data_IF_833958566765
#
_entry.id   IF_833958566765
#
_cell.length_a   1.000
_cell.length_b   1.000
_cell.length_c   1.000
_cell.angle_alpha   90.00
_cell.angle_beta   90.00
_cell.angle_gamma   90.00
#
_symmetry.space_group_name_H-M   'P 1'
#
loop_
_entity.id
_entity.type
_entity.pdbx_description
1 polymer ?
#
# COMPACT_ATOMS: atom_id res chain seq x y z
N UNK A 1 -46.87 12.63 -16.03
CA UNK A 1 -45.16 13.66 -15.52
C UNK A 1 -44.84 13.18 -14.58
N UNK A 2 -44.88 12.41 -13.73
CA UNK A 2 -43.96 12.56 -12.40
C UNK A 2 -42.29 11.96 -13.11
N UNK A 3 -41.67 13.84 -12.69
CA UNK A 3 -40.66 13.34 -12.61
C UNK A 3 -40.00 12.69 -11.43
N UNK A 4 -39.68 11.20 -11.80
CA UNK A 4 -38.72 10.60 -10.99
C UNK A 4 -37.46 10.62 -11.57
N UNK A 5 -36.75 11.95 -11.08
CA UNK A 5 -35.29 12.08 -11.31
C UNK A 5 -34.57 11.19 -10.42
N UNK A 6 -34.23 9.79 -11.35
CA UNK A 6 -33.13 9.06 -11.07
C UNK A 6 -31.89 9.81 -10.56
N UNK A 7 -31.73 9.93 -9.00
CA UNK A 7 -30.30 10.43 -8.75
C UNK A 7 -30.08 8.82 -7.93
N UNK A 8 -30.20 8.08 -9.28
CA UNK A 8 -28.67 7.19 -8.85
C UNK A 8 -26.92 7.70 -8.59
N UNK A 9 -27.17 8.12 -7.63
CA UNK A 9 -25.91 9.25 -7.19
C UNK A 9 -24.61 8.41 -7.47
N UNK A 10 -23.93 8.14 -8.49
CA UNK A 10 -23.14 7.63 -8.67
C UNK A 10 -21.92 6.89 -7.54
N UNK A 11 -22.89 6.01 -7.15
CA UNK A 11 -21.85 5.13 -6.28
C UNK A 11 -20.38 4.66 -6.47
N UNK A 12 -19.54 5.40 -6.47
CA UNK A 12 -17.72 5.53 -6.40
C UNK A 12 -17.52 4.62 -4.73
N UNK A 13 -16.92 3.40 -5.21
CA UNK A 13 -16.58 2.27 -3.61
C UNK A 13 -15.25 2.61 -3.50
N UNK A 14 -14.67 3.05 -4.85
CA UNK A 14 -13.14 3.54 -4.44
C UNK A 14 -13.27 5.27 -4.20
N UNK A 15 -13.96 5.82 -4.19
CA UNK A 15 -14.21 7.25 -3.34
C UNK A 15 -13.59 7.00 -2.13
N UNK A 16 -12.54 7.78 -1.36
CA UNK A 16 -12.16 8.10 -0.09
C UNK A 16 -12.66 8.03 1.15
N UNK A 17 -14.15 8.43 0.78
CA UNK A 17 -15.14 8.69 2.09
C UNK A 17 -16.01 7.03 2.15
N UNK A 18 -15.86 6.69 1.04
CA UNK A 18 -16.88 4.86 0.90
C UNK A 18 -15.17 3.56 1.11
N UNK A 19 -13.95 4.26 0.70
CA UNK A 19 -13.42 2.92 0.91
C UNK A 19 -12.70 2.44 2.11
N UNK A 20 -12.87 0.84 2.08
CA UNK A 20 -12.97 0.00 3.33
C UNK A 20 -12.05 -1.18 3.26
N UNK A 21 -11.75 -2.06 4.29
CA UNK A 21 -11.02 -2.82 4.16
C UNK A 21 -11.73 -3.82 3.33
N UNK A 22 -12.99 -3.56 3.15
CA UNK A 22 -13.89 -5.04 2.74
C UNK A 22 -13.55 -4.39 1.15
N UNK A 23 -13.96 -3.81 0.58
CA UNK A 23 -13.75 -3.19 -0.29
C UNK A 23 -12.45 -2.87 -1.14
N UNK A 24 -11.41 -3.21 -0.03
CA UNK A 24 -9.69 -3.62 -0.75
C UNK A 24 -9.35 -5.00 -1.43
N UNK A 25 -10.42 -5.66 -0.26
CA UNK A 25 -10.20 -7.47 -0.26
C UNK A 25 -10.79 -7.51 -1.84
N UNK A 26 -11.51 -7.06 -1.51
CA UNK A 26 -12.75 -6.95 -3.26
C UNK A 26 -11.90 -6.59 -4.57
N UNK A 27 -11.29 -5.67 -4.58
CA UNK A 27 -10.47 -5.00 -6.04
C UNK A 27 -10.10 -6.25 -6.63
N UNK A 28 -10.32 -6.04 -8.16
CA UNK A 28 -10.15 -7.21 -9.02
C UNK A 28 -9.07 -7.08 -9.90
N UNK A 29 -8.47 -5.66 -9.97
CA UNK A 29 -7.56 -4.67 -10.76
C UNK A 29 -6.64 -3.78 -9.56
N UNK A 30 -5.93 -3.43 -10.24
CA UNK A 30 -4.97 -2.38 -9.40
C UNK A 30 -5.98 -0.52 -9.88
N UNK A 31 -5.46 -0.43 -8.88
CA UNK A 31 -6.42 1.27 -9.27
C UNK A 31 -5.37 1.90 -10.01
N UNK A 32 -5.73 3.15 -10.65
CA UNK A 32 -5.31 3.86 -11.48
C UNK A 32 -4.51 5.46 -10.78
N UNK A 33 -5.57 5.29 -9.55
CA UNK A 33 -4.92 6.62 -8.58
C UNK A 33 -4.74 6.20 -6.90
N UNK A 34 -4.27 6.78 -6.22
CA UNK A 34 -3.99 6.75 -5.24
C UNK A 34 -5.75 7.07 -4.60
N UNK A 35 -5.75 6.23 -3.03
CA UNK A 35 -7.28 6.14 -2.91
C UNK A 35 -7.48 6.92 -1.48
N UNK A 36 -6.58 7.74 -1.26
CA UNK A 36 -6.37 8.67 0.00
C UNK A 36 -5.35 9.22 -0.33
N UNK A 37 -4.86 10.88 0.32
CA UNK A 37 -4.23 12.19 0.86
C UNK A 37 -3.33 11.76 1.34
N UNK A 38 -1.86 12.28 0.88
CA UNK A 38 -0.59 12.03 2.41
C UNK A 38 -1.23 12.60 3.48
N UNK A 39 -1.90 13.62 3.59
CA UNK A 39 -2.49 14.00 5.01
C UNK A 39 -3.33 13.55 5.46
N UNK A 40 -3.76 12.72 4.91
CA UNK A 40 -4.82 11.18 5.74
C UNK A 40 -4.05 10.38 6.70
N UNK A 41 -2.57 10.51 6.24
CA UNK A 41 -1.85 9.81 7.29
C UNK A 41 -1.96 11.13 8.90
N UNK A 42 -2.99 10.89 9.54
CA UNK A 42 -2.73 11.75 11.03
C UNK A 42 -2.31 10.76 11.99
N UNK A 43 -1.89 9.50 11.79
CA UNK A 43 -0.70 8.72 12.79
C UNK A 43 0.41 8.77 12.74
N UNK A 44 1.18 9.89 11.70
CA UNK A 44 2.43 10.00 11.29
C UNK A 44 3.02 8.51 10.93
N UNK A 45 2.11 7.11 10.53
CA UNK A 45 3.19 6.19 9.59
C UNK A 45 4.11 6.39 8.98
N UNK A 46 5.50 5.29 9.18
CA UNK A 46 6.70 6.26 8.10
C UNK A 46 7.46 4.88 7.93
N UNK A 47 7.39 4.46 6.76
CA UNK A 47 7.98 3.31 6.46
C UNK A 47 9.64 3.49 6.22
N UNK A 48 10.01 2.99 7.13
CA UNK A 48 11.94 3.37 6.65
C UNK A 48 12.73 2.18 6.02
N UNK A 49 12.76 0.89 6.43
CA UNK A 49 13.34 -0.08 5.56
C UNK A 49 12.35 -0.60 4.81
N UNK A 50 12.51 -1.24 3.80
CA UNK A 50 11.80 -2.53 3.37
C UNK A 50 12.54 -3.29 2.07
N UNK A 51 12.77 -4.34 2.79
CA UNK A 51 13.65 -5.26 1.93
C UNK A 51 13.26 -6.52 1.79
N UNK A 52 13.39 -7.24 0.44
CA UNK A 52 12.94 -8.21 -0.24
C UNK A 52 14.20 -9.17 -0.55
N UNK A 53 13.95 -10.21 0.49
CA UNK A 53 15.24 -11.85 0.54
C UNK A 53 14.74 -13.20 -0.77
N UNK A 54 15.54 -13.75 -1.36
CA UNK A 54 15.16 -14.99 -1.44
C UNK A 54 15.52 -15.63 -0.14
N UNK A 55 14.33 -16.57 0.23
CA UNK A 55 14.38 -17.71 1.69
C UNK A 55 15.28 -18.61 1.34
N UNK A 56 15.65 -18.99 0.34
CA UNK A 56 16.47 -20.33 -0.33
C UNK A 56 17.77 -20.00 0.15
N UNK A 57 18.15 -19.37 -0.66
CA UNK A 57 19.38 -18.87 -0.75
C UNK A 57 19.69 -17.94 0.29
N UNK A 58 19.03 -17.03 1.01
CA UNK A 58 19.37 -15.76 1.68
C UNK A 58 19.79 -14.41 1.05
N UNK A 59 19.82 -14.78 -0.48
CA UNK A 59 20.16 -13.18 -1.54
C UNK A 59 19.36 -12.04 -0.63
N UNK A 60 19.36 -10.76 -0.86
CA UNK A 60 18.55 -9.59 -0.78
C UNK A 60 18.67 -9.29 -2.15
N UNK A 61 17.67 -9.04 -2.38
CA UNK A 61 17.17 -9.06 -3.69
C UNK A 61 16.53 -7.26 -4.35
N UNK A 62 16.16 -6.93 -2.93
CA UNK A 62 15.84 -5.49 -2.92
C UNK A 62 16.04 -5.07 -1.85
N UNK A 63 16.81 -3.45 -1.66
CA UNK A 63 16.44 -2.87 -0.10
C UNK A 63 16.49 -1.69 -0.82
N UNK A 64 15.11 -0.97 0.14
CA UNK A 64 14.82 0.33 0.41
C UNK A 64 15.07 0.63 1.72
N UNK A 65 15.90 2.20 1.99
CA UNK A 65 16.31 2.63 2.63
C UNK A 65 15.88 4.10 2.78
N UNK A 66 14.97 4.44 3.64
CA UNK A 66 14.78 5.62 3.61
C UNK A 66 15.47 6.65 4.58
N UNK A 67 16.19 7.23 4.44
CA UNK A 67 16.80 8.13 5.92
C UNK A 67 15.71 8.98 7.02
N UNK A 68 16.07 8.48 7.86
CA UNK A 68 15.50 8.42 8.96
C UNK A 68 14.78 10.03 9.43
N UNK A 69 14.92 10.94 9.36
CA UNK A 69 15.43 12.69 9.44
C UNK A 69 16.26 13.33 8.35
N UNK A 70 15.56 13.78 6.97
CA UNK A 70 15.63 15.52 7.10
C UNK A 70 14.18 16.06 7.95
N UNK A 71 15.22 17.01 8.63
CA UNK A 71 14.21 17.48 9.84
C UNK A 71 13.84 18.52 8.87
N UNK A 72 12.36 18.32 8.49
CA UNK A 72 11.28 19.49 7.76
C UNK A 72 10.47 18.88 6.49
N UNK A 73 10.99 17.60 6.27
CA UNK A 73 10.15 16.84 5.28
C UNK A 73 8.90 16.66 5.76
N UNK A 74 7.72 17.31 5.28
CA UNK A 74 6.57 17.49 5.74
C UNK A 74 5.70 16.32 4.46
N UNK A 75 5.66 15.10 4.96
CA UNK A 75 4.94 14.14 4.49
C UNK A 75 3.97 14.18 3.70
N UNK A 76 2.84 15.23 4.51
CA UNK A 76 1.79 15.62 3.95
C UNK A 76 1.40 16.03 2.78
N UNK A 77 2.90 16.58 1.85
CA UNK A 77 3.31 17.12 0.70
C UNK A 77 3.69 16.33 -0.24
N UNK A 78 3.68 15.00 0.18
CA UNK A 78 4.22 13.42 -0.75
C UNK A 78 3.30 13.38 -2.18
N UNK A 79 4.46 13.97 -2.88
CA UNK A 79 3.32 13.63 -4.35
C UNK A 79 3.57 12.59 -5.09
N UNK A 80 3.02 12.27 -5.94
CA UNK A 80 2.29 10.94 -6.56
C UNK A 80 3.56 9.68 -6.54
N UNK A 81 4.48 9.90 -7.55
CA UNK A 81 6.14 9.69 -7.69
C UNK A 81 6.48 9.29 -6.48
N UNK A 82 6.78 9.95 -5.34
CA UNK A 82 7.40 9.60 -3.91
C UNK A 82 6.63 8.15 -3.57
N UNK A 83 5.30 8.15 -3.52
CA UNK A 83 4.52 7.17 -3.10
C UNK A 83 4.58 5.81 -3.75
N UNK A 84 5.32 5.95 -4.91
CA UNK A 84 5.72 4.98 -5.77
C UNK A 84 6.96 4.39 -6.02
N UNK A 85 7.40 3.09 -5.76
CA UNK A 85 8.85 2.09 -6.05
C UNK A 85 8.48 1.04 -7.20
N UNK A 86 9.63 1.90 -7.72
CA UNK A 86 9.87 0.79 -9.12
C UNK A 86 10.44 -0.62 -9.51
N UNK A 87 10.58 -1.53 -9.17
CA UNK A 87 11.35 -2.28 -9.26
C UNK A 87 11.74 -2.85 -10.48
N UNK A 88 12.89 -2.68 -10.75
CA UNK A 88 13.44 -3.47 -12.19
C UNK A 88 14.12 -5.41 -11.49
N UNK A 89 13.23 -6.07 -11.66
CA UNK A 89 13.93 -7.45 -11.62
C UNK A 89 14.47 -8.29 -13.23
N UNK A 90 15.26 -9.12 -12.85
CA UNK A 90 15.62 -9.88 -14.03
C UNK A 90 14.61 -11.19 -14.03
N UNK A 91 14.60 -11.68 -15.36
CA UNK A 91 13.48 -12.95 -15.59
C UNK A 91 13.98 -14.42 -14.20
N UNK A 92 14.94 -14.38 -13.83
CA UNK A 92 15.20 -15.02 -12.93
C UNK A 92 14.08 -14.47 -11.48
N UNK A 93 13.82 -13.97 -11.42
CA UNK A 93 13.02 -13.24 -10.15
C UNK A 93 11.43 -14.15 -10.05
N UNK A 94 11.08 -14.06 -11.21
CA UNK A 94 9.93 -15.55 -11.13
C UNK A 94 10.24 -16.58 -11.09
N UNK A 95 11.07 -17.28 -11.03
CA UNK A 95 11.66 -18.75 -10.86
C UNK A 95 11.90 -18.78 -9.36
N UNK A 96 12.08 -18.01 -8.84
CA UNK A 96 11.90 -18.17 -7.09
C UNK A 96 10.71 -18.46 -6.60
N UNK A 97 11.36 -19.83 -5.25
CA UNK A 97 10.05 -20.13 -4.97
C UNK A 97 9.60 -19.40 -3.44
N UNK A 98 10.68 -19.25 -3.16
CA UNK A 98 9.60 -18.55 -1.53
C UNK A 98 10.71 -16.98 -0.94
N UNK A 99 9.72 -15.99 -1.33
CA UNK A 99 10.28 -14.30 -0.97
C UNK A 99 9.80 -14.10 0.56
N UNK A 100 10.73 -13.52 0.95
CA UNK A 100 10.76 -13.11 2.59
C UNK A 100 10.81 -11.51 2.55
N UNK A 101 9.69 -10.92 3.06
CA UNK A 101 9.67 -9.58 3.38
C UNK A 101 10.12 -8.74 4.47
N UNK A 102 10.89 -7.64 4.68
CA UNK A 102 10.88 -7.09 5.99
C UNK A 102 10.45 -5.48 6.16
N UNK A 103 9.61 -5.04 6.67
CA UNK A 103 9.24 -3.66 6.53
C UNK A 103 9.59 -3.01 7.69
N UNK A 104 10.48 -2.00 8.21
CA UNK A 104 10.90 -1.34 9.44
C UNK A 104 9.76 -0.07 8.99
N UNK A 105 8.74 -0.11 10.29
CA UNK A 105 7.87 1.32 9.79
C UNK A 105 8.04 1.85 11.83
N UNK A 106 7.41 2.99 11.56
CA UNK A 106 7.57 4.34 12.64
C UNK A 106 6.10 4.18 12.81
N UNK A 107 5.70 4.28 14.14
CA UNK A 107 3.96 5.34 14.29
C UNK A 107 4.76 6.40 15.08
N UNK A 108 3.88 7.61 15.01
CA UNK A 108 4.12 8.83 15.91
C UNK A 108 3.50 9.39 16.78
N UNK A 109 3.33 10.24 17.65
CA UNK A 109 2.48 9.63 19.43
C UNK A 109 1.68 9.72 19.14
N UNK A 110 0.52 9.12 18.55
CA UNK A 110 -0.53 8.64 18.59
C UNK A 110 -0.88 7.65 18.35
N UNK A 111 -1.04 6.18 19.26
CA UNK A 111 -0.83 4.97 18.89
C UNK A 111 -2.01 4.25 18.01
N UNK A 112 -1.39 3.05 17.29
CA UNK A 112 -2.69 3.22 16.55
C UNK A 112 -3.21 1.79 16.98
N UNK A 113 -4.47 1.19 17.08
CA UNK A 113 -4.88 0.16 17.04
C UNK A 113 -5.41 -0.41 15.39
N UNK A 114 -5.63 -1.94 15.45
CA UNK A 114 -5.98 -2.53 14.43
C UNK A 114 -5.63 -2.58 13.22
N UNK A 115 -4.25 -1.75 12.89
CA UNK A 115 -3.43 -1.52 11.67
C UNK A 115 -3.92 -2.84 11.08
N UNK A 116 -4.02 -2.53 9.71
CA UNK A 116 -4.14 -3.71 8.71
C UNK A 116 -3.41 -2.90 7.33
N UNK A 117 -2.70 -3.77 6.51
CA UNK A 117 -1.99 -3.77 5.67
C UNK A 117 -2.69 -4.76 4.71
N UNK A 118 -3.58 -4.37 3.36
CA UNK A 118 -3.58 -5.28 2.52
C UNK A 118 -2.62 -4.91 1.01
N UNK A 119 -2.11 -6.11 0.69
CA UNK A 119 -0.98 -5.66 -0.46
C UNK A 119 -1.44 -6.82 -1.79
N UNK A 120 -1.43 -6.30 -2.78
CA UNK A 120 -2.48 -7.33 -3.63
C UNK A 120 -1.93 -6.66 -5.47
N UNK A 121 -1.15 -7.70 -5.95
CA UNK A 121 -0.18 -8.09 -6.76
C UNK A 121 -1.24 -8.08 -8.38
N UNK A 122 -0.87 -7.86 -9.02
CA UNK A 122 -1.80 -8.02 -10.33
C UNK A 122 -1.08 -8.19 -11.55
N UNK A 123 -0.92 -8.95 -12.25
CA UNK A 123 -0.81 -8.97 -13.72
C UNK A 123 -2.12 -8.79 -14.81
N UNK A 124 -1.66 -7.45 -15.55
CA UNK A 124 -2.70 -7.59 -16.77
C UNK A 124 -4.24 -7.94 -16.15
N UNK A 125 -4.18 -7.06 -15.08
CA UNK A 125 -5.73 -6.83 -14.64
C UNK A 125 -6.58 -8.25 -13.91
N UNK A 126 -5.36 -9.25 -13.43
CA UNK A 126 -5.70 -10.51 -12.74
C UNK A 126 -5.09 -10.39 -11.44
N UNK A 127 -5.64 -10.60 -10.59
CA UNK A 127 -5.26 -10.82 -9.40
C UNK A 127 -3.72 -12.14 -9.17
N UNK A 128 -2.73 -12.23 -9.09
CA UNK A 128 -2.13 -12.97 -9.27
C UNK A 128 -2.05 -13.28 -7.37
N UNK A 129 -1.93 -12.73 -6.79
CA UNK A 129 -1.43 -12.90 -5.02
C UNK A 129 -1.84 -11.47 -4.51
N UNK A 130 -3.06 -11.73 -3.14
CA UNK A 130 -2.75 -10.93 -1.98
C UNK A 130 -2.97 -11.07 -0.40
N UNK A 131 -1.75 -10.72 -0.32
CA UNK A 131 -1.54 -10.72 1.58
C UNK A 131 -1.89 -9.45 2.55
N UNK A 132 -2.43 -10.09 3.68
CA UNK A 132 -3.05 -9.32 4.93
C UNK A 132 -2.52 -9.13 5.84
N UNK A 133 -1.75 -8.33 6.13
CA UNK A 133 -0.91 -8.28 7.55
C UNK A 133 -1.57 -7.50 8.88
N UNK A 134 -2.14 -8.31 9.87
CA UNK A 134 -2.79 -7.55 10.72
C UNK A 134 -1.05 -7.16 11.77
N UNK A 135 -1.23 -6.14 12.27
CA UNK A 135 -0.22 -5.57 12.91
C UNK A 135 -1.29 -5.23 14.35
N UNK A 136 -0.51 -5.46 15.35
CA UNK A 136 -0.75 -5.17 16.81
C UNK A 136 -0.79 -3.72 17.20
N UNK A 137 -1.25 -3.53 18.09
CA UNK A 137 -1.27 -2.57 18.68
C UNK A 137 0.44 -1.54 18.61
N UNK A 138 0.27 -0.52 18.45
CA UNK A 138 1.67 -0.17 18.29
C UNK A 138 1.79 1.63 18.67
#
# INVERSE_FOLDING_TARGET
>A
LRFILDMEQDFDPLDKDNFSIEVARKLTKATDRFLCDPADNTFNIKFLKYRIRDMDTGVTIAEIDHPREEDGYDESELSEDERLIRYQFGPQFLELRMLGTMLDFSVGATPVKDLVMIERHYFKDKLIQSYEFKVKFC
#
